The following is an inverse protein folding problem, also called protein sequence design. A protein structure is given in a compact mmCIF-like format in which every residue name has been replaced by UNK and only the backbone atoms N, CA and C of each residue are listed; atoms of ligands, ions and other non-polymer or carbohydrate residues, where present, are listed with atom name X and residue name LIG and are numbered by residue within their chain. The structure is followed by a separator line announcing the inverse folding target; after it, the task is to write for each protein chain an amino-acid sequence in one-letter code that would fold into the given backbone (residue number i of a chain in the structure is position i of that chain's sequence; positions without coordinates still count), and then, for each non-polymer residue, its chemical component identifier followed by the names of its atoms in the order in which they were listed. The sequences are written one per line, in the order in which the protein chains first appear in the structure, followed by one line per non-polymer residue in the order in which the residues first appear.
data_IF_626014045139
#
_entry.id   IF_626014045139
#
_cell.length_a   1.000
_cell.length_b   1.000
_cell.length_c   1.000
_cell.angle_alpha   90.00
_cell.angle_beta   90.00
_cell.angle_gamma   90.00
#
_symmetry.space_group_name_H-M   'P 1'
#
loop_
_entity.id
_entity.type
_entity.pdbx_description
1 polymer ?
#
# COMPACT_ATOMS: atom_id res chain seq x y z
N UNK A 1 -20.19 -7.37 -5.60
CA UNK A 1 -20.29 -5.42 -5.64
C UNK A 1 -19.22 -4.46 -6.23
N UNK A 2 -19.92 -3.09 -6.84
CA UNK A 2 -18.94 -2.50 -7.79
C UNK A 2 -17.95 -1.91 -6.55
N UNK A 3 -17.17 -1.27 -7.00
CA UNK A 3 -16.52 -0.39 -6.30
C UNK A 3 -16.63 0.64 -5.29
N UNK A 4 -17.25 1.58 -5.80
CA UNK A 4 -18.32 2.17 -5.14
C UNK A 4 -19.26 1.85 -3.95
N UNK A 5 -19.86 0.64 -3.97
CA UNK A 5 -20.27 0.13 -3.03
C UNK A 5 -19.74 -0.88 -2.27
N UNK A 6 -18.38 -0.87 -1.88
CA UNK A 6 -17.47 -2.03 -1.74
C UNK A 6 -17.25 -0.93 -0.85
N UNK A 7 -16.60 0.40 -1.24
CA UNK A 7 -15.95 1.64 -0.17
C UNK A 7 -17.30 1.51 0.68
N UNK A 8 -18.14 1.80 0.64
CA UNK A 8 -19.08 1.98 1.86
C UNK A 8 -20.06 1.04 2.78
N UNK A 9 -19.66 -0.12 2.03
CA UNK A 9 -20.71 -1.55 2.79
C UNK A 9 -19.82 -2.69 2.81
N UNK A 10 -18.55 -2.86 2.15
CA UNK A 10 -17.90 -3.61 2.44
C UNK A 10 -17.06 -4.36 3.96
N UNK A 11 -16.94 -5.74 4.48
CA UNK A 11 -16.52 -5.64 5.60
C UNK A 11 -16.92 -5.01 6.92
N UNK A 12 -18.11 -4.13 6.96
CA UNK A 12 -18.59 -3.51 7.91
C UNK A 12 -20.45 -3.90 7.80
N UNK A 13 -20.35 -4.68 8.96
CA UNK A 13 -21.46 -4.36 9.48
C UNK A 13 -22.65 -4.35 10.21
N UNK A 14 -23.56 -3.45 10.12
CA UNK A 14 -24.36 -2.94 11.30
C UNK A 14 -23.93 -3.26 12.87
N UNK A 15 -23.49 -2.45 13.88
CA UNK A 15 -23.49 -3.21 15.02
C UNK A 15 -24.48 -3.53 15.55
N UNK A 16 -24.18 -4.70 16.18
CA UNK A 16 -25.46 -5.45 16.53
C UNK A 16 -26.31 -5.55 17.75
N UNK A 17 -25.94 -4.20 18.75
CA UNK A 17 -26.48 -4.27 19.78
C UNK A 17 -27.41 -2.79 19.39
N UNK A 18 -27.17 -2.11 18.56
CA UNK A 18 -27.65 -0.59 18.61
C UNK A 18 -28.42 -0.59 17.08
N UNK A 19 -28.02 -1.62 16.42
CA UNK A 19 -28.38 -1.33 14.67
C UNK A 19 -27.54 -0.01 14.23
N UNK A 20 -26.39 0.52 14.46
CA UNK A 20 -26.05 1.76 14.47
C UNK A 20 -24.99 1.11 12.59
N UNK A 21 -25.46 1.90 11.80
CA UNK A 21 -24.57 1.60 10.35
C UNK A 21 -23.08 2.20 10.04
N UNK A 22 -22.81 3.14 10.91
CA UNK A 22 -21.67 3.59 11.05
C UNK A 22 -20.89 2.47 12.10
N UNK A 23 -20.11 2.25 12.14
CA UNK A 23 -18.62 1.25 12.69
C UNK A 23 -19.16 2.43 14.32
N UNK A 24 -19.00 1.41 15.66
CA UNK A 24 -18.78 2.50 16.23
C UNK A 24 -16.98 2.55 16.83
N UNK A 25 -16.84 3.80 17.64
CA UNK A 25 -15.28 3.73 18.13
C UNK A 25 -15.30 2.88 19.50
N UNK A 26 -14.84 1.64 19.28
CA UNK A 26 -14.33 0.94 20.30
C UNK A 26 -13.17 1.37 21.44
N UNK A 27 -13.78 2.70 22.09
CA UNK A 27 -12.42 3.08 22.58
C UNK A 27 -12.18 2.66 23.98
N UNK A 28 -11.27 1.19 23.47
CA UNK A 28 -11.10 0.27 24.73
C UNK A 28 -9.77 -0.17 24.85
N UNK A 29 -9.24 -0.69 26.04
CA UNK A 29 -8.08 -1.22 25.96
C UNK A 29 -8.57 -2.99 26.56
N UNK A 30 -9.34 -3.37 27.19
CA UNK A 30 -9.80 -4.98 27.46
C UNK A 30 -11.25 -4.92 27.12
N UNK A 31 -11.49 -6.44 27.85
CA UNK A 31 -12.86 -6.92 27.11
C UNK A 31 -12.96 -7.98 28.20
N UNK A 32 -14.26 -8.02 28.63
CA UNK A 32 -14.69 -9.03 29.85
C UNK A 32 -15.01 -10.05 29.04
N UNK A 33 -14.03 -11.03 29.72
CA UNK A 33 -14.55 -12.42 29.83
C UNK A 33 -14.94 -13.22 30.81
N UNK A 34 -16.43 -14.15 30.58
CA UNK A 34 -16.37 -14.82 31.67
C UNK A 34 -15.58 -15.58 32.55
N UNK A 35 -14.88 -16.38 32.06
CA UNK A 35 -13.33 -17.24 32.50
C UNK A 35 -12.63 -16.86 31.60
N UNK A 36 -11.34 -17.20 31.47
CA UNK A 36 -10.29 -17.69 31.23
C UNK A 36 -10.09 -17.93 29.82
N UNK A 37 -9.89 -17.21 28.81
CA UNK A 37 -10.56 -17.50 27.42
C UNK A 37 -11.72 -17.90 27.36
N UNK A 38 -12.48 -17.83 27.60
CA UNK A 38 -14.18 -17.42 27.19
C UNK A 38 -14.25 -15.71 26.76
N UNK A 39 -14.26 -15.56 25.75
CA UNK A 39 -14.82 -13.98 25.40
C UNK A 39 -15.92 -13.92 24.11
N UNK A 40 -15.67 -13.01 23.86
CA UNK A 40 -17.10 -12.80 22.76
C UNK A 40 -16.41 -12.32 21.39
N UNK A 41 -14.93 -12.67 21.50
CA UNK A 41 -14.05 -12.54 20.30
C UNK A 41 -13.25 -11.24 20.23
N UNK A 42 -13.12 -10.47 21.32
CA UNK A 42 -11.90 -9.67 21.69
C UNK A 42 -11.40 -10.07 22.75
N UNK A 43 -10.38 -10.01 23.30
CA UNK A 43 -9.74 -10.05 24.85
C UNK A 43 -8.98 -8.63 24.94
N UNK A 44 -8.39 -8.45 24.00
CA UNK A 44 -7.57 -6.93 24.08
C UNK A 44 -7.21 -5.87 22.90
N UNK A 45 -7.12 -4.65 22.80
CA UNK A 45 -7.40 -4.43 21.75
C UNK A 45 -5.67 -3.92 21.16
N UNK A 46 -4.79 -4.53 21.52
CA UNK A 46 -3.72 -4.34 20.66
C UNK A 46 -3.77 -5.78 19.92
N UNK A 47 -3.97 -7.09 20.34
CA UNK A 47 -4.98 -8.29 20.06
C UNK A 47 -5.93 -8.09 18.47
N UNK A 48 -6.96 -7.38 18.51
CA UNK A 48 -8.04 -7.27 18.15
C UNK A 48 -8.82 -6.11 18.91
N UNK A 49 -9.67 -5.30 17.92
CA UNK A 49 -10.50 -3.84 18.21
C UNK A 49 -12.12 -4.38 17.23
N UNK A 50 -13.10 -3.89 17.72
CA UNK A 50 -14.01 -4.17 16.82
C UNK A 50 -13.76 -2.60 15.57
N UNK A 51 -13.44 -2.19 16.07
CA UNK A 51 -13.74 -0.74 14.75
C UNK A 51 -11.91 -0.97 13.64
N UNK A 52 -10.96 -1.40 14.61
CA UNK A 52 -10.45 -1.56 13.56
C UNK A 52 -10.63 -2.76 12.63
N UNK A 53 -10.92 -3.75 12.92
CA UNK A 53 -11.70 -5.33 12.45
C UNK A 53 -12.59 -4.60 11.06
N UNK A 54 -13.78 -3.72 11.63
CA UNK A 54 -14.15 -2.98 10.41
C UNK A 54 -13.12 -2.62 9.30
N UNK A 55 -12.55 -1.73 9.26
CA UNK A 55 -11.59 -1.38 8.46
C UNK A 55 -10.74 -2.56 8.18
N UNK A 56 -9.82 -3.14 8.71
CA UNK A 56 -9.45 -4.52 7.86
C UNK A 56 -10.11 -5.08 7.00
N UNK A 57 -10.93 -5.26 7.29
CA UNK A 57 -12.17 -6.26 6.30
C UNK A 57 -12.41 -5.32 5.26
N UNK A 58 -12.58 -4.11 5.73
CA UNK A 58 -12.96 -3.13 4.48
C UNK A 58 -12.07 -2.92 3.24
N UNK A 59 -10.64 -3.16 3.64
CA UNK A 59 -9.45 -3.00 2.74
C UNK A 59 -9.25 -4.23 2.48
N UNK A 60 -9.14 -5.72 2.85
CA UNK A 60 -9.03 -6.84 2.32
C UNK A 60 -10.29 -6.63 1.05
N UNK A 61 -11.72 -6.28 1.56
CA UNK A 61 -12.43 -6.56 0.31
C UNK A 61 -12.41 -5.53 -0.67
N UNK A 62 -11.62 -4.20 -0.35
CA UNK A 62 -11.02 -3.55 -1.65
C UNK A 62 -9.91 -3.92 -2.57
N UNK A 63 -8.62 -4.58 -1.96
CA UNK A 63 -7.83 -4.99 -2.82
C UNK A 63 -8.12 -6.73 -3.41
N UNK A 64 -9.72 -7.10 -3.44
CA UNK A 64 -9.86 -8.11 -3.59
C UNK A 64 -9.50 -9.59 -2.43
N UNK A 65 -8.57 -9.21 -1.27
CA UNK A 65 -7.87 -9.83 -0.35
C UNK A 65 -8.87 -10.57 0.37
N UNK A 66 -8.54 -11.95 1.02
CA UNK A 66 -8.55 -11.99 2.50
C UNK A 66 -8.81 -11.59 3.39
N UNK A 67 -7.41 -11.26 3.49
CA UNK A 67 -6.70 -10.69 5.17
C UNK A 67 -6.73 -9.34 4.84
N UNK A 68 -6.88 -8.80 5.89
CA UNK A 68 -6.00 -7.02 6.15
C UNK A 68 -5.41 -6.77 7.54
N UNK A 69 -4.53 -6.40 7.53
CA UNK A 69 -3.81 -5.65 9.03
C UNK A 69 -3.84 -3.92 9.26
N UNK A 70 -3.92 -3.69 9.50
CA UNK A 70 -3.84 -2.14 10.17
C UNK A 70 -3.12 -1.95 10.71
N UNK A 71 -2.00 -1.39 10.30
CA UNK A 71 -0.53 -0.64 11.16
C UNK A 71 -0.82 1.04 11.63
N UNK A 72 -0.14 1.88 12.87
CA UNK A 72 0.30 2.74 13.05
C UNK A 72 0.72 3.54 12.37
N UNK A 73 1.02 3.09 11.20
CA UNK A 73 2.10 4.06 9.87
C UNK A 73 2.09 3.16 8.71
N UNK A 74 2.43 3.50 7.47
CA UNK A 74 2.63 3.38 6.57
C UNK A 74 3.94 2.40 6.95
N UNK A 75 4.93 3.16 7.60
CA UNK A 75 6.33 2.56 7.90
C UNK A 75 6.37 1.81 8.94
N UNK A 76 5.37 1.53 9.92
CA UNK A 76 5.29 0.14 10.89
C UNK A 76 4.09 -1.07 9.74
N UNK A 77 4.08 -0.77 8.64
CA UNK A 77 3.36 -1.96 7.67
C UNK A 77 4.72 -2.30 6.87
N UNK A 78 5.70 -1.83 6.73
CA UNK A 78 6.96 -1.50 5.78
C UNK A 78 7.73 -2.66 6.67
N UNK A 79 8.10 -1.84 8.24
CA UNK A 79 8.31 -2.88 9.18
C UNK A 79 8.18 -4.39 9.58
N UNK A 80 6.74 -4.63 9.41
CA UNK A 80 5.99 -5.74 10.02
C UNK A 80 6.62 -6.48 8.60
N UNK A 81 6.18 -6.08 7.63
CA UNK A 81 6.65 -7.36 6.04
C UNK A 81 8.04 -7.96 6.58
N UNK A 82 8.62 -6.42 6.06
CA UNK A 82 10.38 -6.94 6.30
C UNK A 82 10.75 -7.91 7.73
N UNK A 83 10.45 -8.14 8.78
CA UNK A 83 10.06 -9.02 9.62
C UNK A 83 10.06 -9.97 9.55
N UNK A 84 9.29 -10.74 8.55
CA UNK A 84 9.06 -11.88 7.80
C UNK A 84 10.34 -12.61 7.37
N UNK A 85 11.59 -11.65 7.06
CA UNK A 85 13.15 -12.18 6.89
C UNK A 85 13.62 -12.63 8.01
N UNK A 86 14.64 -13.35 7.71
CA UNK A 86 15.61 -13.34 9.03
C UNK A 86 17.12 -12.96 8.45
N UNK A 87 18.27 -12.54 9.46
CA UNK A 87 19.46 -12.27 9.06
C UNK A 87 20.22 -13.55 7.73
N UNK A 88 20.44 -12.75 7.02
CA UNK A 88 21.34 -13.56 5.69
C UNK A 88 20.24 -13.01 4.32
N UNK A 89 18.95 -12.91 4.23
CA UNK A 89 17.96 -13.15 3.82
C UNK A 89 18.09 -11.78 2.80
N UNK A 90 17.81 -11.70 1.45
CA UNK A 90 18.24 -10.87 0.34
C UNK A 90 16.58 -10.38 -0.41
N UNK A 91 16.77 -8.78 -0.54
CA UNK A 91 15.32 -8.32 -0.91
C UNK A 91 15.70 -7.68 -2.44
N UNK A 92 14.92 -8.14 -3.39
CA UNK A 92 15.17 -6.82 -4.69
C UNK A 92 14.16 -6.01 -4.67
N UNK A 93 14.82 -5.06 -4.85
CA UNK A 93 13.85 -3.91 -4.39
C UNK A 93 13.70 -2.64 -5.54
N UNK A 94 12.68 -1.83 -6.00
CA UNK A 94 12.92 -0.69 -6.35
C UNK A 94 13.77 0.27 -6.13
N UNK A 95 14.63 1.12 -7.42
CA UNK A 95 15.30 2.03 -6.77
C UNK A 95 14.48 3.44 -6.56
N UNK A 96 13.66 3.40 -7.53
CA UNK A 96 12.58 4.89 -7.41
C UNK A 96 11.26 4.28 -6.31
N UNK A 97 11.84 4.55 -5.21
CA UNK A 97 10.74 4.26 -3.56
C UNK A 97 10.74 5.81 -3.03
N UNK A 98 9.64 5.11 -2.34
CA UNK A 98 9.54 6.33 -1.41
C UNK A 98 10.53 6.59 -0.24
N UNK A 99 11.16 7.66 -0.14
CA UNK A 99 12.53 8.01 0.57
C UNK A 99 12.36 7.39 2.09
N UNK A 100 11.22 7.35 2.72
CA UNK A 100 11.08 6.85 3.92
C UNK A 100 11.24 5.17 3.92
N UNK A 101 10.93 4.47 2.75
CA UNK A 101 10.96 2.98 2.51
C UNK A 101 12.53 2.70 2.76
N UNK A 102 13.07 3.45 1.37
CA UNK A 102 14.64 3.23 1.51
C UNK A 102 15.40 3.81 2.74
N UNK A 103 15.19 4.39 3.46
CA UNK A 103 15.86 4.82 4.91
C UNK A 103 15.76 3.78 5.91
N UNK A 104 14.32 2.91 6.09
CA UNK A 104 13.90 2.15 6.91
C UNK A 104 15.01 0.85 6.32
N UNK A 105 14.86 0.80 4.92
CA UNK A 105 15.73 -0.75 4.57
C UNK A 105 17.45 -0.47 5.05
N UNK A 106 17.91 0.67 4.10
CA UNK A 106 19.35 1.08 4.27
C UNK A 106 19.86 1.45 5.64
N UNK A 107 19.07 1.77 7.29
CA UNK A 107 19.30 2.74 8.08
C UNK A 107 19.60 1.83 9.29
N UNK A 108 17.86 0.70 8.82
CA UNK A 108 18.02 0.02 9.96
C UNK A 108 17.47 -1.49 9.77
N UNK A 109 17.48 -2.21 8.83
CA UNK A 109 17.76 -3.42 8.12
C UNK A 109 18.63 -3.78 7.69
N UNK A 110 19.68 -3.16 7.19
CA UNK A 110 20.22 -3.62 6.50
C UNK A 110 21.69 -3.85 7.60
N UNK A 111 21.36 -3.23 9.03
CA UNK A 111 21.96 -3.58 10.28
C UNK A 111 21.78 -4.50 10.77
N UNK A 112 20.42 -5.27 10.61
CA UNK A 112 19.90 -6.46 11.19
C UNK A 112 20.54 -7.99 10.13
N UNK A 113 21.10 -7.46 8.95
CA UNK A 113 21.70 -8.40 8.57
C UNK A 113 20.51 -8.82 7.14
N UNK A 114 19.75 -7.82 7.02
CA UNK A 114 18.99 -8.35 5.65
C UNK A 114 20.15 -6.99 4.39
N UNK A 115 19.57 -8.11 3.41
CA UNK A 115 20.61 -7.08 2.08
C UNK A 115 19.69 -6.76 1.19
N UNK A 116 19.75 -5.81 0.47
CA UNK A 116 18.57 -5.12 -0.65
C UNK A 116 19.56 -4.36 -1.61
N UNK A 117 18.63 -5.01 -2.84
CA UNK A 117 19.21 -4.82 -4.38
C UNK A 117 18.36 -4.17 -4.75
N UNK A 118 18.85 -2.24 -4.86
CA UNK A 118 17.93 -1.97 -5.31
C UNK A 118 18.39 -1.73 -7.04
N UNK A 119 16.80 -1.83 -8.02
CA UNK A 119 17.51 -1.95 -9.63
C UNK A 119 15.90 -1.15 -9.62
N UNK A 120 16.29 -1.08 -11.34
CA UNK A 120 14.99 -0.36 -11.86
C UNK A 120 14.40 -1.59 -12.36
N UNK A 121 12.89 -1.72 -12.51
CA UNK A 121 12.43 -3.01 -12.24
C UNK A 121 11.68 -2.88 -14.21
N UNK A 122 11.99 -1.95 -14.69
CA UNK A 122 11.57 -1.70 -15.89
C UNK A 122 12.39 -2.99 -16.93
N UNK A 123 13.29 -3.80 -16.64
CA UNK A 123 14.19 -4.56 -17.07
C UNK A 123 14.05 -6.21 -16.63
N UNK A 124 13.16 -7.00 -16.81
CA UNK A 124 12.96 -8.39 -16.19
C UNK A 124 13.80 -9.53 -16.11
N UNK A 125 14.74 -9.25 -17.53
CA UNK A 125 15.84 -10.45 -17.21
C UNK A 125 16.84 -9.46 -16.40
N UNK A 126 17.27 -8.37 -15.72
CA UNK A 126 17.97 -7.84 -14.82
C UNK A 126 17.40 -8.27 -13.49
N UNK A 127 16.04 -8.08 -13.32
CA UNK A 127 15.80 -8.90 -12.00
C UNK A 127 16.21 -10.12 -11.84
N UNK A 128 15.87 -11.08 -12.82
CA UNK A 128 16.01 -12.49 -12.99
C UNK A 128 17.14 -12.68 -12.75
N UNK A 129 18.23 -11.92 -13.20
CA UNK A 129 20.19 -12.13 -13.02
C UNK A 129 20.36 -11.62 -11.25
N UNK A 130 19.07 -10.99 -10.45
CA UNK A 130 20.07 -10.84 -9.15
C UNK A 130 18.90 -11.64 -8.44
N UNK A 131 18.53 -12.50 -8.31
CA UNK A 131 17.66 -13.47 -7.70
C UNK A 131 19.11 -15.04 -7.62
N UNK A 132 19.02 -14.98 -6.22
CA UNK A 132 20.15 -15.71 -5.92
C UNK A 132 19.37 -16.87 -4.78
N UNK A 133 19.96 -17.57 -3.83
CA UNK A 133 19.53 -18.69 -2.71
C UNK A 133 19.41 -17.72 -1.78
N UNK A 134 19.63 -16.62 -1.28
CA UNK A 134 19.55 -15.93 -0.05
C UNK A 134 18.11 -14.91 -0.57
N UNK A 135 17.93 -14.95 -2.05
CA UNK A 135 16.90 -13.97 -2.31
C UNK A 135 15.51 -14.49 -1.84
N UNK A 136 14.55 -13.75 -0.64
CA UNK A 136 13.62 -14.05 -0.52
C UNK A 136 12.07 -13.12 -0.74
N UNK A 137 12.35 -12.05 -1.02
CA UNK A 137 11.49 -10.68 -1.47
C UNK A 137 11.19 -9.90 -2.56
N UNK A 138 10.70 -10.19 -3.82
CA UNK A 138 10.62 -8.49 -4.24
C UNK A 138 9.87 -7.76 -3.94
N UNK A 139 10.20 -5.88 -3.79
CA UNK A 139 10.06 -5.19 -3.33
C UNK A 139 9.41 -3.80 -4.35
N UNK A 140 8.37 -4.01 -4.70
CA UNK A 140 7.93 -3.17 -5.84
C UNK A 140 6.79 -1.96 -5.76
N UNK A 141 7.22 -0.91 -5.62
CA UNK A 141 6.69 0.47 -5.83
C UNK A 141 5.58 0.75 -6.92
N UNK A 142 4.76 1.17 -7.75
CA UNK A 142 4.17 1.19 -8.27
C UNK A 142 2.90 1.91 -8.33
N UNK A 143 2.42 2.98 -9.23
CA UNK A 143 3.64 4.04 -9.66
C UNK A 143 4.56 4.62 -8.81
N UNK A 144 5.57 4.46 -8.75
CA UNK A 144 7.02 4.70 -8.02
C UNK A 144 7.32 6.15 -7.49
N UNK A 145 7.64 6.95 -6.02
CA UNK A 145 7.54 7.93 -5.95
C UNK A 145 9.29 8.40 -5.99
N UNK A 146 9.52 9.40 -6.92
CA UNK A 146 8.97 10.78 -7.60
C UNK A 146 8.34 10.43 -8.65
N UNK A 147 9.16 9.22 -9.67
CA UNK A 147 9.32 9.38 -11.11
C UNK A 147 8.21 8.80 -11.77
N UNK A 148 7.20 8.22 -11.08
CA UNK A 148 6.14 7.70 -11.44
C UNK A 148 5.85 6.72 -12.61
N UNK A 149 7.16 5.57 -12.62
CA UNK A 149 7.48 4.49 -13.27
C UNK A 149 6.42 3.59 -13.05
N UNK A 150 6.16 2.79 -13.96
CA UNK A 150 5.07 1.78 -14.02
C UNK A 150 5.97 0.60 -13.87
N UNK A 151 5.17 -0.64 -13.25
CA UNK A 151 5.66 -1.77 -13.28
C UNK A 151 5.30 -3.05 -13.02
N UNK A 152 5.43 -3.63 -14.05
CA UNK A 152 4.56 -5.02 -14.67
C UNK A 152 4.88 -6.07 -13.33
N UNK A 153 3.38 -5.84 -12.72
CA UNK A 153 2.88 -6.17 -11.58
C UNK A 153 3.48 -8.22 -12.04
N UNK A 154 2.22 -8.55 -13.32
CA UNK A 154 2.52 -10.04 -13.55
C UNK A 154 3.60 -10.76 -13.79
N UNK A 155 4.80 -9.73 -14.52
CA UNK A 155 6.05 -10.05 -14.77
C UNK A 155 7.02 -10.47 -13.70
N UNK A 156 6.82 -9.39 -12.46
CA UNK A 156 7.01 -9.91 -11.61
C UNK A 156 6.75 -11.03 -10.45
N UNK A 157 5.35 -11.08 -10.65
CA UNK A 157 5.05 -12.14 -10.22
C UNK A 157 4.96 -13.78 -10.46
N UNK A 158 5.36 -13.55 -12.37
CA UNK A 158 6.30 -14.91 -12.61
C UNK A 158 7.45 -15.07 -11.97
N UNK A 159 8.22 -14.06 -11.83
CA UNK A 159 9.81 -14.37 -11.64
C UNK A 159 9.66 -14.71 -9.55
N UNK A 160 8.50 -13.92 -8.82
CA UNK A 160 8.66 -14.60 -8.10
C UNK A 160 8.03 -15.96 -7.70
N UNK A 161 7.19 -16.33 -8.61
CA UNK A 161 6.35 -18.00 -8.61
C UNK A 161 7.76 -18.63 -8.86
N UNK A 162 8.55 -18.72 -9.89
CA UNK A 162 9.47 -19.47 -10.52
C UNK A 162 10.52 -19.59 -9.87
N UNK A 163 10.59 -18.83 -8.40
CA UNK A 163 11.71 -18.52 -7.06
C UNK A 163 11.33 -18.74 -5.86
N UNK A 164 10.19 -18.89 -5.99
CA UNK A 164 9.39 -19.40 -4.27
C UNK A 164 10.20 -17.75 -3.22
N UNK A 165 9.78 -16.81 -4.31
CA UNK A 165 9.81 -15.53 -3.60
C UNK A 165 8.60 -14.81 -3.02
N UNK A 166 8.39 -13.70 -2.10
CA UNK A 166 7.38 -12.59 -1.72
C UNK A 166 7.56 -11.90 -2.54
N UNK A 167 6.17 -11.41 -3.59
CA UNK A 167 6.30 -10.47 -3.89
C UNK A 167 5.09 -9.55 -3.08
N UNK A 168 6.01 -8.28 -2.44
CA UNK A 168 5.42 -7.26 -2.46
C UNK A 168 5.04 -5.63 -3.15
N UNK A 169 3.55 -5.36 -2.98
CA UNK A 169 3.75 -4.36 -4.48
C UNK A 169 3.07 -3.22 -2.84
N UNK A 170 3.87 -2.53 -2.83
CA UNK A 170 3.29 -0.88 -2.40
C UNK A 170 2.14 -0.11 -3.51
N UNK A 171 1.18 0.23 -3.38
CA UNK A 171 -0.18 -0.02 -3.99
C UNK A 171 -0.32 1.18 -3.13
N UNK A 172 0.15 2.36 -2.64
CA UNK A 172 -0.29 3.56 -1.89
C UNK A 172 -0.30 4.63 -3.20
N UNK A 173 -0.22 5.21 -3.94
CA UNK A 173 -0.34 5.98 -5.48
C UNK A 173 -1.65 5.82 -6.11
N UNK A 174 -1.57 4.48 -6.52
CA UNK A 174 -2.82 3.75 -7.41
C UNK A 174 -3.90 3.60 -6.22
N UNK A 175 -4.18 3.04 -5.42
CA UNK A 175 -5.45 2.79 -4.45
C UNK A 175 -5.89 1.67 -4.86
N UNK A 176 -6.54 0.61 -4.79
CA UNK A 176 -7.61 -0.41 -5.25
C UNK A 176 -8.33 0.16 -6.32
N UNK A 177 -8.45 1.70 -6.19
CA UNK A 177 -9.35 2.20 -7.32
C UNK A 177 -9.28 2.05 -8.83
N UNK A 178 -7.42 2.44 -8.44
CA UNK A 178 -6.78 1.97 -10.23
C UNK A 178 -6.30 1.09 -10.59
N UNK A 179 -5.59 -0.01 -9.44
CA UNK A 179 -5.33 -1.24 -9.78
C UNK A 179 -5.41 -2.12 -8.31
N UNK A 180 -5.22 -3.64 -8.37
CA UNK A 180 -5.22 -4.63 -7.57
C UNK A 180 -4.51 -5.58 -7.81
N UNK A 181 -3.10 -5.20 -6.82
CA UNK A 181 -2.15 -5.95 -7.04
C UNK A 181 -2.11 -7.45 -6.98
N UNK A 182 -3.11 -7.83 -5.62
CA UNK A 182 -3.53 -9.30 -5.67
C UNK A 182 -3.66 -10.33 -6.73
N UNK A 183 -5.29 -9.61 -7.68
CA UNK A 183 -4.98 -9.84 -8.78
C UNK A 183 -4.02 -9.96 -9.84
N UNK A 184 -3.21 -9.26 -9.63
CA UNK A 184 -1.82 -9.80 -10.71
C UNK A 184 -0.96 -10.40 -10.16
N UNK A 185 -1.58 -10.77 -9.43
CA UNK A 185 -0.45 -12.20 -8.81
C UNK A 185 0.67 -11.65 -7.66
N UNK A 186 0.57 -10.09 -7.16
CA UNK A 186 1.37 -9.79 -5.71
C UNK A 186 0.68 -10.77 -4.53
N UNK A 187 1.88 -11.13 -3.78
CA UNK A 187 1.17 -12.03 -2.48
C UNK A 187 1.01 -11.17 -1.21
N UNK A 188 1.79 -9.65 -0.86
CA UNK A 188 1.22 -8.86 -0.43
C UNK A 188 0.93 -7.61 -0.67
N UNK A 189 -0.13 -6.78 -0.60
CA UNK A 189 -0.42 -5.39 -1.38
C UNK A 189 0.07 -4.55 0.20
N UNK A 190 0.78 -3.71 -0.04
CA UNK A 190 1.04 -2.58 1.03
C UNK A 190 0.49 -1.68 0.76
N UNK A 191 -0.53 -0.23 2.14
CA UNK A 191 -0.55 0.62 1.47
C UNK A 191 0.00 2.03 2.73
N UNK A 192 0.20 2.99 2.40
CA UNK A 192 0.13 4.11 3.12
C UNK A 192 -1.40 4.82 3.21
N UNK A 193 -2.16 4.25 4.12
CA UNK A 193 -3.32 5.28 4.63
C UNK A 193 -3.13 6.46 4.69
N UNK A 194 -2.30 6.82 4.66
CA UNK A 194 -2.05 8.23 5.12
C UNK A 194 -2.38 8.88 4.19
N UNK A 195 -2.26 8.49 2.44
CA UNK A 195 -2.39 9.19 1.63
C UNK A 195 -3.74 9.06 0.79
N UNK A 196 -4.50 8.50 0.08
CA UNK A 196 -5.75 8.62 -0.97
C UNK A 196 -6.36 7.79 0.08
N UNK A 197 -6.18 7.01 0.40
CA UNK A 197 -7.29 5.77 1.25
C UNK A 197 -7.97 6.95 2.37
N UNK A 198 -7.16 7.51 3.75
CA UNK A 198 -7.50 8.39 4.50
C UNK A 198 -8.18 9.43 3.41
N UNK A 199 -7.44 10.45 2.68
CA UNK A 199 -7.61 11.20 1.94
C UNK A 199 -8.14 12.96 2.67
N UNK A 200 -8.04 13.12 3.73
CA UNK A 200 -8.43 14.21 4.45
C UNK A 200 -7.39 14.76 5.09
N UNK A 201 -6.13 14.89 4.88
CA UNK A 201 -4.91 14.87 5.67
C UNK A 201 -4.98 14.65 7.71
N UNK A 202 -5.52 13.77 8.05
CA UNK A 202 -6.10 13.96 9.31
C UNK A 202 -5.65 12.62 10.29
N UNK A 203 -4.69 12.31 9.27
CA UNK A 203 -4.69 10.23 9.86
C UNK A 203 -3.33 10.02 9.58
N UNK A 204 -2.40 9.27 10.41
CA UNK A 204 -1.15 8.48 10.03
C UNK A 204 -1.83 6.82 9.95
N UNK A 205 -1.29 6.19 9.11
CA UNK A 205 -1.76 4.72 9.34
C UNK A 205 -1.00 3.98 7.61
N UNK A 206 -1.07 2.94 8.34
CA UNK A 206 -0.44 1.45 7.32
C UNK A 206 -1.32 0.38 7.18
N UNK A 207 -1.35 -0.51 6.14
CA UNK A 207 -2.05 -1.50 5.74
C UNK A 207 -1.06 -2.54 4.94
N UNK A 208 -1.22 -3.79 5.59
CA UNK A 208 -0.91 -4.85 4.45
C UNK A 208 -1.97 -5.84 4.49
N UNK A 209 -2.39 -5.85 2.90
CA UNK A 209 -3.77 -7.11 2.55
C UNK A 209 -2.83 -8.16 1.99
N UNK A 210 -3.31 -9.42 2.19
CA UNK A 210 -2.47 -10.71 1.55
C UNK A 210 -3.86 -11.59 1.33
N UNK A 211 -3.85 -12.52 0.61
CA UNK A 211 -4.71 -13.97 0.67
C UNK A 211 -4.25 -15.49 1.10
N UNK A 212 -2.88 -15.13 1.63
CA UNK A 212 -2.32 -16.54 2.36
C UNK A 212 -2.56 -16.45 3.48
N UNK A 213 -2.80 -17.75 3.94
CA UNK A 213 -3.43 -17.97 5.84
C UNK A 213 -2.29 -17.97 6.29
N UNK A 214 -1.30 -18.65 5.90
CA UNK A 214 -0.02 -18.72 6.98
C UNK A 214 0.81 -17.00 6.91
N UNK A 215 0.82 -16.19 5.84
CA UNK A 215 1.19 -15.08 5.89
C UNK A 215 0.60 -14.51 6.44
N UNK A 216 -0.85 -14.46 6.62
CA UNK A 216 -1.37 -13.50 7.15
C UNK A 216 -1.17 -13.85 8.76
N UNK A 217 -1.12 -14.95 8.92
CA UNK A 217 -0.92 -15.35 10.79
C UNK A 217 0.34 -14.97 11.48
N UNK A 218 1.73 -15.00 10.43
CA UNK A 218 2.87 -14.26 10.81
C UNK A 218 2.75 -12.90 10.71
N UNK A 219 1.95 -12.27 9.86
CA UNK A 219 1.91 -10.43 9.99
C UNK A 219 1.11 -10.21 11.32
N UNK A 220 0.06 -11.17 11.25
CA UNK A 220 -1.13 -10.67 12.82
C UNK A 220 -0.15 -10.67 13.67
N UNK A 221 0.71 -12.10 13.76
CA UNK A 221 1.74 -12.46 14.99
C UNK A 221 2.70 -11.61 15.44
N UNK A 222 3.48 -10.57 14.49
CA UNK A 222 4.66 -9.71 14.29
C UNK A 222 3.51 -8.13 14.89
N UNK A 223 2.35 -7.62 14.21
CA UNK A 223 1.65 -6.94 14.33
C UNK A 223 1.56 -6.76 15.87
N UNK A 224 0.94 -7.71 16.72
CA UNK A 224 0.76 -7.85 17.94
C UNK A 224 1.83 -8.08 19.18
N UNK A 225 2.72 -8.39 18.36
CA UNK A 225 3.86 -8.81 19.27
C UNK A 225 4.84 -7.48 19.30
N UNK A 226 5.03 -6.57 18.21
CA UNK A 226 5.87 -5.52 18.46
C UNK A 226 5.11 -4.37 18.92
N UNK A 227 3.26 -4.42 18.62
CA UNK A 227 2.81 -3.54 19.23
C UNK A 227 2.43 -2.46 18.03
N UNK A 228 2.75 -2.55 16.70
CA UNK A 228 2.22 -1.72 15.73
C UNK A 228 0.84 -1.49 15.09
N UNK A 229 0.36 -1.64 16.14
CA UNK A 229 -1.15 -1.33 15.61
C UNK A 229 -1.52 -0.08 16.05
N UNK A 230 -2.76 0.65 15.16
CA UNK A 230 -3.80 1.90 15.60
C UNK A 230 -4.37 2.05 16.41
N UNK A 231 -4.43 2.79 16.87
CA UNK A 231 -5.85 3.17 17.74
C UNK A 231 -7.43 3.11 16.84
N UNK A 232 -8.60 2.91 17.70
CA UNK A 232 -9.96 2.62 17.03
C UNK A 232 -10.36 4.05 16.63
N UNK A 233 -9.70 5.32 17.17
CA UNK A 233 -10.25 6.59 16.59
C UNK A 233 -9.13 6.42 14.92
N UNK A 234 -8.34 6.65 14.87
CA UNK A 234 -7.53 6.65 13.70
C UNK A 234 -8.06 5.54 12.49
N UNK A 235 -8.52 4.13 13.06
CA UNK A 235 -9.11 3.17 12.02
C UNK A 235 -10.68 3.97 11.89
N UNK A 236 -11.15 4.67 12.58
CA UNK A 236 -12.63 5.56 12.31
C UNK A 236 -12.38 6.39 10.91
N UNK A 237 -11.43 7.37 11.30
CA UNK A 237 -11.00 8.30 10.36
C UNK A 237 -10.96 7.43 9.09
N UNK A 238 -10.06 6.57 9.04
CA UNK A 238 -9.69 5.70 7.23
C UNK A 238 -10.94 5.32 7.10
N UNK A 239 -11.80 4.32 7.72
CA UNK A 239 -12.76 3.75 7.64
C UNK A 239 -13.91 5.10 6.99
N UNK A 240 -14.51 6.04 7.79
CA UNK A 240 -15.21 7.66 7.12
C UNK A 240 -14.15 7.94 6.14
N UNK A 241 -12.94 8.02 5.65
CA UNK A 241 -12.49 8.75 4.51
C UNK A 241 -12.61 7.54 3.18
N UNK A 242 -12.36 6.58 3.47
CA UNK A 242 -12.94 5.75 2.43
C UNK A 242 -14.01 5.41 1.47
N UNK A 243 -14.92 6.20 2.34
CA UNK A 243 -16.85 6.03 1.93
C UNK A 243 -16.97 6.86 0.78
N UNK A 244 -15.85 7.80 0.30
CA UNK A 244 -15.40 8.82 -0.49
C UNK A 244 -14.56 8.32 -1.75
N UNK A 245 -13.60 7.70 -1.34
CA UNK A 245 -12.56 7.43 -2.16
C UNK A 245 -12.74 7.31 -3.16
N UNK A 246 -14.16 6.38 -3.90
CA UNK A 246 -14.16 6.37 -5.43
C UNK A 246 -14.23 7.42 -6.07
N UNK A 247 -15.20 8.26 -5.35
CA UNK A 247 -15.53 9.85 -5.94
C UNK A 247 -13.94 10.72 -5.88
N UNK A 248 -13.59 10.58 -5.20
CA UNK A 248 -12.07 11.47 -4.80
C UNK A 248 -11.34 11.08 -6.09
N UNK A 249 -11.04 9.90 -6.04
CA UNK A 249 -10.18 8.85 -6.91
C UNK A 249 -10.65 9.48 -8.69
N UNK A 250 -11.66 9.40 -8.75
CA UNK A 250 -12.46 9.87 -10.63
C UNK A 250 -12.05 11.29 -10.39
N UNK A 251 -11.86 12.18 -9.54
CA UNK A 251 -11.52 13.52 -9.70
C UNK A 251 -10.23 14.32 -9.65
N UNK A 252 -9.60 13.29 -9.00
CA UNK A 252 -7.90 13.24 -9.10
C UNK A 252 -7.59 12.39 -10.01
N UNK A 253 -7.92 11.71 -11.08
CA UNK A 253 -7.94 11.17 -12.38
C UNK A 253 -7.57 12.65 -13.37
N UNK A 254 -9.55 13.04 -13.40
CA UNK A 254 -9.83 14.07 -14.26
C UNK A 254 -8.52 15.26 -14.02
N UNK A 255 -8.98 15.44 -12.95
CA UNK A 255 -7.66 16.51 -12.74
C UNK A 255 -6.32 16.02 -13.43
N UNK A 256 -5.52 15.79 -12.97
CA UNK A 256 -4.25 14.96 -13.29
C UNK A 256 -4.19 15.03 -14.80
N UNK A 257 -5.12 14.51 -15.63
CA UNK A 257 -4.89 14.09 -17.06
C UNK A 257 -4.94 16.40 -17.29
N UNK A 258 -6.07 17.18 -17.00
CA UNK A 258 -6.06 18.79 -17.22
C UNK A 258 -3.83 19.31 -16.97
N UNK A 259 -4.24 18.87 -15.43
CA UNK A 259 -3.34 19.46 -15.07
C UNK A 259 -1.52 19.03 -15.91
N UNK A 260 -1.84 17.87 -16.23
CA UNK A 260 -0.55 17.40 -17.00
C UNK A 260 -0.18 17.62 -18.49
N UNK A 261 -1.23 17.86 -19.04
CA UNK A 261 -1.88 18.76 -20.28
C UNK A 261 -1.35 19.82 -20.46
N UNK A 262 -1.57 20.51 -19.42
CA UNK A 262 -1.60 22.06 -19.24
C UNK A 262 0.42 22.24 -18.81
N UNK A 263 0.47 21.22 -17.80
CA UNK A 263 2.10 21.13 -17.51
C UNK A 263 3.11 21.21 -18.73
N UNK A 264 2.53 20.07 -19.84
CA UNK A 264 3.20 19.31 -21.18
C UNK A 264 3.68 20.81 -21.92
N UNK A 265 2.95 21.83 -22.30
CA UNK A 265 2.59 23.03 -22.74
C UNK A 265 3.55 24.43 -22.31
N UNK A 266 3.38 24.14 -21.41
CA UNK A 266 3.80 25.62 -20.52
C UNK A 266 5.47 25.50 -20.71
N UNK A 267 5.82 26.62 -21.05
CA UNK A 267 7.43 27.29 -21.70
C UNK A 267 8.69 26.50 -20.53
N UNK A 268 7.67 27.07 -19.05
CA UNK A 268 8.97 26.95 -18.08
C UNK A 268 8.87 25.58 -17.55
N UNK A 269 8.15 24.53 -18.55
CA UNK A 269 8.23 23.05 -18.07
C UNK A 269 9.19 22.16 -18.95
N UNK A 270 10.13 21.41 -18.43
CA UNK A 270 10.77 20.65 -19.73
C UNK A 270 10.28 19.13 -20.13
N UNK A 271 10.44 18.46 -18.45
CA UNK A 271 9.31 16.92 -18.89
C UNK A 271 8.26 16.98 -17.63
N UNK A 272 7.35 16.51 -18.00
CA UNK A 272 6.31 16.21 -17.55
C UNK A 272 6.23 14.51 -17.25
N UNK A 273 6.44 13.91 -15.86
CA UNK A 273 6.02 12.36 -15.90
C UNK A 273 4.63 12.16 -15.53
N UNK A 274 3.66 11.58 -16.16
CA UNK A 274 2.65 10.66 -16.18
C UNK A 274 2.22 10.07 -16.80
N UNK A 275 1.97 8.48 -15.92
CA UNK A 275 1.48 7.64 -16.53
C UNK A 275 0.29 7.66 -17.92
N UNK A 276 -0.27 8.45 -17.80
CA UNK A 276 -1.42 8.51 -19.14
C UNK A 276 -0.73 9.35 -20.53
N UNK A 277 0.30 9.57 -20.30
CA UNK A 277 1.27 10.07 -21.44
C UNK A 277 1.40 8.59 -22.55
N UNK A 278 1.17 8.93 -23.85
CA UNK A 278 1.54 7.91 -24.48
C UNK A 278 3.14 7.66 -25.15
N UNK A 279 4.18 8.80 -24.44
CA UNK A 279 5.06 8.74 -24.74
C UNK A 279 5.90 8.26 -23.56
N UNK A 280 5.40 8.33 -22.15
CA UNK A 280 5.34 7.50 -21.07
C UNK A 280 6.49 5.72 -21.20
N UNK A 281 7.58 5.75 -20.86
CA UNK A 281 8.50 4.74 -20.90
C UNK A 281 7.28 3.34 -21.04
N UNK A 282 6.21 3.54 -19.83
CA UNK A 282 5.45 2.22 -19.55
C UNK A 282 3.94 2.58 -19.41
N UNK A 283 3.19 3.31 -20.66
CA UNK A 283 2.73 3.54 -20.96
C UNK A 283 1.18 2.05 -20.60
N UNK A 284 2.05 1.34 -22.27
CA UNK A 284 1.10 0.07 -22.09
C UNK A 284 0.86 -0.50 -21.29
N UNK A 285 1.94 -0.64 -20.08
CA UNK A 285 1.73 -1.46 -18.93
C UNK A 285 0.75 -0.91 -17.94
N UNK A 286 1.06 0.78 -18.00
CA UNK A 286 -0.03 1.23 -17.18
C UNK A 286 -1.39 1.03 -17.74
N UNK A 287 -1.82 0.93 -19.05
CA UNK A 287 -2.82 0.91 -20.10
C UNK A 287 -3.76 -0.64 -19.83
N UNK A 288 -3.03 -1.65 -19.40
CA UNK A 288 -3.17 -3.04 -19.49
C UNK A 288 -3.35 -3.38 -17.85
N UNK A 289 -2.52 -3.10 -16.78
CA UNK A 289 -3.11 -2.91 -15.46
C UNK A 289 -3.93 -1.93 -14.77
N UNK A 290 -4.09 -0.70 -14.93
CA UNK A 290 -4.75 0.06 -14.37
C UNK A 290 -6.22 0.54 -14.75
N UNK A 291 -6.57 0.73 -14.18
CA UNK A 291 -8.40 1.51 -14.59
C UNK A 291 -7.97 2.85 -15.30
N UNK A 292 -7.22 3.61 -15.02
CA UNK A 292 -6.95 4.77 -15.20
C UNK A 292 -5.31 5.58 -14.43
N UNK A 293 -4.76 6.63 -14.96
CA UNK A 293 -3.74 7.03 -14.43
C UNK A 293 -3.49 8.06 -13.24
N UNK A 294 -4.04 7.71 -12.46
CA UNK A 294 -4.54 8.90 -11.11
C UNK A 294 -4.04 10.06 -11.26
N UNK A 295 -3.99 10.88 -10.03
CA UNK A 295 -3.48 12.34 -9.90
C UNK A 295 -2.35 12.67 -9.43
N UNK A 296 -1.69 12.15 -9.12
CA UNK A 296 -0.13 12.33 -8.97
C UNK A 296 0.98 12.91 -10.35
N UNK A 297 1.47 13.75 -10.29
CA UNK A 297 2.31 13.63 -11.71
C UNK A 297 3.92 14.97 -11.10
N UNK A 298 4.46 14.33 -12.01
CA UNK A 298 6.30 14.84 -11.45
C UNK A 298 6.73 15.78 -12.47
N UNK A 299 7.84 16.51 -12.83
CA UNK A 299 7.90 17.52 -13.48
C UNK A 299 9.08 18.08 -13.32
N UNK A 300 9.97 18.37 -14.88
CA UNK A 300 11.35 19.18 -14.29
C UNK A 300 10.59 20.42 -15.07
N UNK A 301 11.36 21.41 -14.58
CA UNK A 301 11.62 23.44 -14.73
C UNK A 301 12.41 23.53 -15.23
N UNK A 302 12.31 23.86 -16.85
CA UNK A 302 14.01 24.40 -17.15
C UNK A 302 14.70 25.38 -16.49
N UNK A 303 16.22 24.65 -16.90
CA UNK A 303 17.12 25.31 -16.01
C UNK A 303 17.54 24.46 -15.04
N UNK A 304 16.90 23.70 -14.59
CA UNK A 304 16.81 22.27 -13.76
C UNK A 304 17.50 22.49 -12.51
N UNK A 305 17.39 23.61 -11.76
CA UNK A 305 18.17 24.26 -10.71
C UNK A 305 17.38 24.36 -9.55
N UNK A 306 18.05 23.87 -8.18
CA UNK A 306 17.06 23.82 -7.21
C UNK A 306 16.63 25.18 -7.12
N UNK A 307 17.57 25.85 -7.18
CA UNK A 307 16.98 27.68 -6.68
C UNK A 307 15.52 27.94 -7.82
N UNK A 308 15.15 28.00 -8.94
CA UNK A 308 14.30 27.86 -9.91
C UNK A 308 12.99 27.23 -9.57
N UNK A 309 13.43 25.70 -8.23
CA UNK A 309 12.05 25.11 -7.75
C UNK A 309 11.48 25.49 -6.46
N UNK A 310 12.34 26.38 -5.75
CA UNK A 310 11.90 27.17 -4.37
C UNK A 310 11.63 28.48 -4.35
N UNK A 311 11.22 29.28 -5.37
CA UNK A 311 11.26 30.50 -5.71
C UNK A 311 9.42 30.64 -6.68
#
# INVERSE_FOLDING_TARGET
MKFGTKTIHAGQKADPTTGAIMTPIYQTSTYIQSKPGDHKGYEYSRTANPTRTALENNLAALENGKFGLCFGSGLAAVDSIIKLLSPGDEVISTNDLYGGTYRIFTKVFEGLGIKFHFTGMDNIHKISSLVNENTKMIWAETPTNPMLNIIDIQALSNISKENNLTLVVDNTFATPYLQTPLDLGADIVMHSLTKYMGGHSDVVMGAAICNDEKLAEKLYFLQNSCGAVPGPQDSFLVLRGIKTLHVRMQRHCENGKIIAEFLQKNPKVNNVYWPGFESHTNHAIAKKQMNDYGGMISFDIVGNKLEDAVT
#
